data_IF_434369277227
#
_entry.id   IF_434369277227
#
_cell.length_a   1.000
_cell.length_b   1.000
_cell.length_c   1.000
_cell.angle_alpha   90.00
_cell.angle_beta   90.00
_cell.angle_gamma   90.00
#
_symmetry.space_group_name_H-M   'P 1'
#
loop_
_entity.id
_entity.type
_entity.pdbx_description
1 polymer ?
#
# COMPACT_ATOMS: atom_id res chain seq x y z
N UNK A 1 -6.19 53.84 36.99
CA UNK A 1 -5.50 54.47 35.97
C UNK A 1 -5.51 53.04 35.32
N UNK A 2 -6.38 52.11 34.45
CA UNK A 2 -6.14 50.85 33.78
C UNK A 2 -4.90 51.19 32.41
N UNK A 3 -4.38 49.82 32.56
CA UNK A 3 -3.22 49.97 31.84
C UNK A 3 -3.64 49.22 30.59
N UNK A 4 -4.08 50.01 29.41
CA UNK A 4 -4.78 49.77 28.10
C UNK A 4 -3.74 48.83 27.35
N UNK A 5 -2.52 49.32 27.64
CA UNK A 5 -1.30 48.69 27.02
C UNK A 5 -1.04 47.41 27.32
N UNK A 6 -1.14 46.49 28.23
CA UNK A 6 -1.20 45.21 28.40
C UNK A 6 -1.63 44.94 27.85
N UNK A 7 -3.25 44.77 27.52
CA UNK A 7 -4.34 44.14 27.03
C UNK A 7 -4.29 44.10 25.45
N UNK A 8 -3.54 44.51 25.11
CA UNK A 8 -3.38 44.90 22.95
C UNK A 8 -2.41 43.88 23.31
N UNK A 9 -0.92 43.85 24.11
CA UNK A 9 0.02 43.17 23.84
C UNK A 9 -0.25 40.91 24.12
N UNK A 10 -1.44 41.41 25.33
CA UNK A 10 -1.86 39.71 25.72
C UNK A 10 -2.55 39.23 24.43
N UNK A 11 -3.46 39.89 23.34
CA UNK A 11 -4.01 39.73 22.68
C UNK A 11 -3.45 39.50 21.20
N UNK A 12 -2.32 40.65 20.97
CA UNK A 12 -1.35 40.35 19.80
C UNK A 12 -0.69 38.91 20.24
N UNK A 13 0.13 38.77 21.24
CA UNK A 13 0.47 37.54 21.60
C UNK A 13 -0.11 36.16 21.09
N UNK A 14 -1.50 36.27 21.81
CA UNK A 14 -2.54 35.22 21.61
C UNK A 14 -3.27 35.08 20.05
N UNK A 15 -3.03 35.86 19.45
CA UNK A 15 -3.43 35.52 17.91
C UNK A 15 -1.87 35.50 16.96
N UNK A 16 -0.67 35.58 17.30
CA UNK A 16 0.14 35.37 16.85
C UNK A 16 0.60 33.28 16.95
N UNK A 17 -0.09 33.25 18.28
CA UNK A 17 0.16 31.36 18.37
C UNK A 17 -1.16 31.07 18.17
N UNK A 18 -2.27 31.28 18.19
CA UNK A 18 -3.38 31.00 17.58
C UNK A 18 -3.04 30.73 15.90
N UNK A 19 -2.50 31.82 15.38
CA UNK A 19 -2.31 31.53 13.94
C UNK A 19 -1.01 30.82 13.41
N UNK A 20 0.05 31.10 14.30
CA UNK A 20 0.69 30.01 14.65
C UNK A 20 0.56 28.13 14.50
N UNK A 21 -0.04 27.73 15.33
CA UNK A 21 -1.07 27.18 15.50
C UNK A 21 -1.92 26.14 14.25
N UNK A 22 -2.42 27.12 13.62
CA UNK A 22 -2.79 26.91 12.32
C UNK A 22 -2.28 26.61 11.47
N UNK A 23 -1.01 27.18 10.93
CA UNK A 23 0.33 27.20 10.14
C UNK A 23 0.94 25.49 10.59
N UNK A 24 0.79 25.20 11.64
CA UNK A 24 1.64 23.86 12.05
C UNK A 24 0.80 22.28 12.09
N UNK A 25 -0.33 22.62 11.58
CA UNK A 25 -1.11 21.31 11.79
C UNK A 25 -0.75 20.72 10.28
N UNK A 26 0.31 20.69 10.41
CA UNK A 26 0.63 19.13 9.27
C UNK A 26 -1.04 18.17 9.55
N UNK A 27 -1.09 17.13 8.38
CA UNK A 27 -2.36 16.62 8.30
C UNK A 27 -1.67 15.14 9.39
N UNK A 28 -2.36 15.35 10.48
CA UNK A 28 -1.86 14.34 11.18
C UNK A 28 -3.16 13.49 11.12
N UNK A 29 -3.15 12.87 10.03
CA UNK A 29 -4.19 11.83 9.62
C UNK A 29 -4.02 10.96 8.14
N UNK A 30 -4.82 9.92 7.31
CA UNK A 30 -4.17 9.50 6.57
C UNK A 30 -4.82 10.40 5.66
N UNK A 31 -4.41 9.89 4.59
CA UNK A 31 -4.37 11.16 3.07
C UNK A 31 -5.91 10.66 2.69
N UNK A 32 -6.06 9.40 2.54
CA UNK A 32 -7.47 8.76 2.18
C UNK A 32 -7.78 7.65 3.15
N UNK A 33 -9.11 7.77 3.40
CA UNK A 33 -10.31 6.50 3.92
C UNK A 33 -10.88 6.06 2.87
N UNK A 34 -11.35 5.06 3.30
CA UNK A 34 -12.25 4.15 2.27
C UNK A 34 -13.26 3.12 3.24
N UNK A 35 -14.14 2.96 3.00
CA UNK A 35 -15.15 2.16 3.45
C UNK A 35 -16.06 1.62 2.80
N UNK A 36 -15.57 0.34 2.72
CA UNK A 36 -16.33 -0.63 1.50
C UNK A 36 -17.71 -1.11 2.49
N UNK A 37 -18.81 -0.89 2.07
CA UNK A 37 -19.90 -1.59 2.33
C UNK A 37 -20.07 -2.91 2.28
N UNK A 38 -20.53 -3.96 3.15
CA UNK A 38 -20.33 -5.21 3.48
C UNK A 38 -22.37 -5.28 3.07
N UNK A 39 -22.48 -5.92 1.86
CA UNK A 39 -24.03 -6.46 1.04
C UNK A 39 -24.71 -7.32 2.66
N UNK A 40 -25.60 -7.47 2.41
CA UNK A 40 -26.83 -8.43 3.29
C UNK A 40 -26.38 -9.74 2.72
N UNK A 41 -25.17 -10.70 3.48
CA UNK A 41 -24.51 -11.78 3.69
C UNK A 41 -23.21 -11.72 3.74
N UNK A 42 -22.76 -10.72 4.06
CA UNK A 42 -21.44 -11.07 3.91
C UNK A 42 -20.82 -11.45 5.60
N UNK A 43 -20.35 -13.20 5.06
CA UNK A 43 -19.65 -13.68 6.18
C UNK A 43 -18.49 -13.38 6.62
N UNK A 44 -17.67 -12.15 7.10
CA UNK A 44 -16.68 -12.34 7.48
C UNK A 44 -16.01 -13.03 8.68
N UNK A 45 -14.91 -13.23 9.07
CA UNK A 45 -14.03 -13.83 9.84
C UNK A 45 -15.11 -14.46 10.96
N UNK A 46 -15.06 -16.16 10.89
CA UNK A 46 -15.11 -16.88 11.99
C UNK A 46 -14.38 -16.47 13.32
N UNK A 47 -14.61 -16.30 14.36
CA UNK A 47 -12.89 -16.17 15.73
C UNK A 47 -12.39 -17.23 15.59
N UNK A 48 -11.98 -17.96 14.23
CA UNK A 48 -10.08 -18.70 14.31
C UNK A 48 -9.07 -17.04 13.86
N UNK A 49 -7.94 -17.97 14.02
CA UNK A 49 -6.46 -16.88 13.79
C UNK A 49 -7.02 -17.04 12.24
N UNK A 50 -7.10 -15.37 12.16
CA UNK A 50 -7.11 -14.54 10.73
C UNK A 50 -6.11 -15.00 9.88
N UNK A 51 -6.40 -15.72 8.86
CA UNK A 51 -5.60 -16.21 7.87
C UNK A 51 -5.64 -15.71 6.93
N UNK A 52 -4.51 -15.53 6.24
CA UNK A 52 -4.47 -14.29 4.84
C UNK A 52 -3.99 -15.54 4.12
N UNK A 53 -3.63 -14.74 2.30
CA UNK A 53 -3.22 -15.61 1.07
C UNK A 53 -2.47 -14.84 0.24
N UNK A 54 -1.41 -15.14 -0.30
CA UNK A 54 -0.90 -14.14 -1.58
C UNK A 54 -0.70 -15.53 -2.58
N UNK A 55 -1.32 -15.05 -3.81
CA UNK A 55 -1.59 -16.01 -5.04
C UNK A 55 -0.71 -15.32 -6.22
N UNK A 56 0.02 -16.18 -7.11
CA UNK A 56 -0.03 -15.34 -8.33
C UNK A 56 -1.31 -15.94 -9.39
N UNK A 57 -1.87 -14.90 -9.53
CA UNK A 57 -3.34 -15.15 -10.20
C UNK A 57 -3.50 -14.56 -11.68
N UNK A 58 -2.07 -14.35 -12.36
CA UNK A 58 -1.61 -13.82 -13.45
C UNK A 58 -0.28 -13.79 -14.00
N UNK A 59 0.01 -13.34 -15.02
CA UNK A 59 1.97 -12.92 -15.23
C UNK A 59 2.37 -11.46 -14.72
N UNK A 60 2.51 -11.49 -13.19
CA UNK A 60 2.86 -10.29 -12.78
C UNK A 60 1.43 -9.70 -11.68
N UNK A 61 0.77 -10.57 -11.49
CA UNK A 61 -0.07 -10.19 -10.91
C UNK A 61 -0.66 -11.14 -9.63
N UNK A 62 -0.51 -10.60 -8.64
CA UNK A 62 -0.62 -11.19 -7.38
C UNK A 62 -2.13 -10.86 -6.64
N UNK A 63 -3.14 -11.77 -5.90
CA UNK A 63 -3.71 -11.16 -5.29
C UNK A 63 -3.46 -11.60 -3.80
N UNK A 64 -4.25 -10.79 -2.90
CA UNK A 64 -3.68 -10.68 -1.59
C UNK A 64 -4.98 -11.15 -0.47
N UNK A 65 -5.33 -12.21 -0.04
CA UNK A 65 -6.45 -12.06 0.37
C UNK A 65 -6.96 -12.04 2.13
N UNK A 66 -7.43 -12.10 2.69
CA UNK A 66 -7.54 -11.33 4.20
C UNK A 66 -8.87 -10.99 4.42
N UNK A 67 -9.50 -12.00 5.54
CA UNK A 67 -10.70 -11.32 6.08
C UNK A 67 -12.14 -11.07 5.33
N UNK A 68 -11.91 -11.56 3.83
CA UNK A 68 -12.81 -10.41 2.89
C UNK A 68 -12.59 -9.61 2.02
N UNK A 69 -11.31 -9.15 1.91
CA UNK A 69 -11.10 -8.35 1.76
C UNK A 69 -9.83 -9.22 0.87
N UNK A 70 -9.95 -8.54 -0.81
CA UNK A 70 -9.22 -8.81 -1.93
C UNK A 70 -8.38 -7.77 -2.19
N UNK A 71 -7.02 -7.66 -2.22
CA UNK A 71 -6.26 -6.77 -2.57
C UNK A 71 -5.20 -7.63 -4.17
N UNK A 72 -5.46 -6.96 -5.06
CA UNK A 72 -4.97 -6.62 -6.11
C UNK A 72 -2.92 -6.27 -6.10
N UNK A 73 -2.35 -6.45 -6.95
CA UNK A 73 -0.97 -6.00 -6.83
C UNK A 73 -0.59 -6.58 -8.32
N UNK A 74 0.12 -5.13 -8.88
CA UNK A 74 0.53 -5.39 -10.37
C UNK A 74 1.25 -4.25 -10.98
N UNK A 75 2.30 -4.76 -11.59
CA UNK A 75 3.42 -3.49 -11.94
C UNK A 75 3.08 -2.57 -13.36
N UNK A 76 3.33 -1.60 -13.70
CA UNK A 76 2.68 -1.32 -14.82
C UNK A 76 3.19 -1.93 -16.23
N UNK A 77 4.40 -2.72 -16.25
CA UNK A 77 5.08 -3.47 -16.83
C UNK A 77 4.75 -4.77 -16.76
N UNK A 78 3.91 -5.37 -16.19
CA UNK A 78 3.39 -6.73 -16.17
C UNK A 78 2.97 -7.10 -17.23
N UNK A 79 2.84 -8.24 -17.91
CA UNK A 79 1.90 -8.98 -19.17
C UNK A 79 0.87 -8.72 -18.70
N UNK A 80 0.63 -9.02 -17.39
CA UNK A 80 -0.85 -8.79 -17.43
C UNK A 80 -1.95 -7.25 -16.61
N UNK A 81 -0.80 -6.61 -17.11
CA UNK A 81 -1.21 -5.08 -17.53
C UNK A 81 -1.25 -4.33 -18.88
N UNK A 82 -2.62 -5.03 -19.35
CA UNK A 82 -2.85 -4.94 -21.00
C UNK A 82 -4.40 -5.11 -21.11
N UNK A 83 -4.55 -4.04 -22.06
CA UNK A 83 -6.14 -4.13 -22.82
C UNK A 83 -6.93 -5.20 -22.56
N UNK A 84 -6.32 -6.18 -22.89
CA UNK A 84 -6.96 -7.74 -23.33
C UNK A 84 -6.50 -8.36 -21.95
N UNK A 85 -5.97 -8.40 -21.10
CA UNK A 85 -6.04 -9.00 -19.53
C UNK A 85 -6.59 -8.58 -18.62
N UNK A 86 -7.01 -7.41 -18.30
CA UNK A 86 -7.70 -6.51 -17.32
C UNK A 86 -8.91 -6.78 -17.20
N UNK A 87 -9.64 -7.34 -18.22
CA UNK A 87 -11.01 -8.12 -18.65
C UNK A 87 -11.20 -9.59 -18.03
N UNK A 88 -10.27 -9.71 -17.13
CA UNK A 88 -10.56 -11.32 -17.31
C UNK A 88 -9.62 -11.08 -15.75
N UNK A 89 -9.38 -10.20 -14.76
CA UNK A 89 -8.46 -9.60 -13.70
C UNK A 89 -10.03 -10.48 -12.35
N UNK A 90 -9.05 -11.16 -11.21
CA UNK A 90 -10.55 -11.32 -10.45
C UNK A 90 -10.73 -9.91 -9.50
N UNK A 91 -12.16 -10.19 -9.29
CA UNK A 91 -12.72 -8.81 -8.19
C UNK A 91 -11.50 -8.95 -6.98
N UNK A 92 -11.29 -7.14 -7.43
CA UNK A 92 -10.83 -7.16 -5.79
C UNK A 92 -11.68 -5.81 -5.39
N UNK A 93 -10.73 -5.52 -4.12
CA UNK A 93 -11.65 -4.17 -3.50
C UNK A 93 -10.13 -2.46 -3.70
N UNK A 94 -9.46 -3.15 -3.52
CA UNK A 94 -7.86 -2.32 -4.38
C UNK A 94 -7.10 -2.88 -4.62
N UNK A 95 -6.70 -2.03 -5.83
CA UNK A 95 -5.60 -2.21 -6.48
C UNK A 95 -4.19 -1.64 -6.30
N UNK A 96 -3.22 -2.13 -6.12
CA UNK A 96 -2.08 -1.55 -5.52
C UNK A 96 -1.31 -2.08 -6.71
N UNK A 97 -0.42 -0.59 -7.25
CA UNK A 97 -0.01 0.02 -9.03
C UNK A 97 1.39 0.13 -8.61
N UNK A 98 2.39 -0.74 -8.95
CA UNK A 98 3.97 -0.26 -9.17
C UNK A 98 4.00 0.48 -10.21
N UNK A 99 4.59 1.56 -10.38
CA UNK A 99 5.19 2.08 -11.38
C UNK A 99 5.70 1.15 -13.09
N UNK A 100 5.99 1.73 -13.92
CA UNK A 100 6.57 1.22 -14.89
C UNK A 100 8.55 1.79 -14.71
N UNK A 101 9.01 0.43 -14.68
CA UNK A 101 10.25 0.31 -14.74
C UNK A 101 10.84 0.48 -15.93
N UNK A 102 10.57 -0.20 -17.03
CA UNK A 102 10.83 0.02 -18.41
C UNK A 102 10.39 0.65 -19.52
N UNK A 103 9.18 1.05 -18.70
CA UNK A 103 8.68 2.21 -20.19
C UNK A 103 7.17 1.05 -20.95
N UNK A 104 7.17 -0.40 -20.77
CA UNK A 104 6.43 -1.41 -21.75
C UNK A 104 5.01 -0.47 -21.78
N UNK A 105 4.36 0.28 -20.62
CA UNK A 105 3.39 0.74 -21.00
C UNK A 105 3.54 2.38 -19.83
N UNK A 106 3.39 3.09 -21.02
CA UNK A 106 2.77 4.48 -20.05
C UNK A 106 1.54 4.99 -19.92
N UNK A 107 1.34 5.01 -18.66
CA UNK A 107 0.42 5.60 -18.14
C UNK A 107 -0.35 4.66 -17.54
N UNK A 108 -2.33 4.98 -17.74
CA UNK A 108 -3.31 4.63 -17.15
C UNK A 108 -4.34 3.90 -17.62
N UNK A 109 -4.03 3.69 -19.28
CA UNK A 109 -5.50 3.36 -20.65
C UNK A 109 -5.62 2.20 -20.05
N UNK A 110 -5.15 0.80 -19.22
CA UNK A 110 -5.67 -0.35 -19.40
C UNK A 110 -6.78 0.02 -18.21
N UNK A 111 -6.54 0.95 -17.46
CA UNK A 111 -7.39 0.60 -16.32
C UNK A 111 -9.06 1.06 -16.84
N UNK A 112 -8.96 2.01 -17.61
CA UNK A 112 -10.48 3.03 -18.15
C UNK A 112 -11.79 2.25 -17.91
N UNK A 113 -11.60 0.63 -18.13
CA UNK A 113 -13.02 0.04 -18.03
C UNK A 113 -12.88 -0.63 -17.00
N UNK A 114 -11.58 -0.54 -15.99
CA UNK A 114 -11.99 -0.65 -14.74
C UNK A 114 -13.45 -0.11 -13.61
N UNK A 115 -13.93 0.55 -14.04
CA UNK A 115 -15.22 1.31 -12.97
C UNK A 115 -15.37 0.86 -11.36
N UNK A 116 -15.60 1.66 -10.97
CA UNK A 116 -15.64 1.90 -9.02
C UNK A 116 -14.54 1.07 -8.70
N UNK A 117 -13.80 0.28 -8.92
CA UNK A 117 -12.39 -0.45 -8.82
C UNK A 117 -10.99 1.06 -7.59
N UNK A 118 -11.44 0.60 -6.60
CA UNK A 118 -10.06 1.48 -6.00
C UNK A 118 -8.75 1.44 -6.51
N UNK A 119 -7.98 2.13 -6.92
CA UNK A 119 -6.63 2.37 -7.43
C UNK A 119 -5.20 3.06 -6.64
N UNK A 120 -4.38 2.28 -6.07
CA UNK A 120 -3.41 3.01 -5.02
C UNK A 120 -2.48 2.88 -5.80
N UNK A 121 -1.66 4.12 -6.03
CA UNK A 121 -0.53 4.30 -7.04
C UNK A 121 0.64 5.22 -6.75
N UNK A 122 1.88 5.23 -6.81
CA UNK A 122 2.82 6.49 -6.81
C UNK A 122 2.04 8.05 -7.41
N UNK A 123 2.34 8.91 -6.92
CA UNK A 123 1.42 10.17 -7.73
C UNK A 123 2.52 10.41 -9.15
N UNK A 124 1.62 10.82 -9.67
CA UNK A 124 2.99 11.44 -11.29
C UNK A 124 3.57 12.70 -10.28
N UNK A 125 4.62 12.53 -11.34
CA UNK A 125 5.69 13.58 -11.00
C UNK A 125 5.95 14.71 -11.56
N UNK A 126 4.58 14.60 -12.89
CA UNK A 126 4.49 15.66 -13.86
C UNK A 126 3.29 16.19 -13.84
N UNK A 127 2.43 15.94 -12.41
CA UNK A 127 0.78 16.81 -12.48
C UNK A 127 0.11 16.05 -13.49
N UNK A 128 0.61 15.40 -14.29
CA UNK A 128 -0.38 14.81 -15.54
C UNK A 128 -1.61 14.35 -15.02
N UNK A 129 -2.77 14.89 -15.25
CA UNK A 129 -3.96 14.23 -14.76
C UNK A 129 -4.18 12.63 -14.68
N UNK A 130 -5.16 12.27 -13.77
CA UNK A 130 -5.34 10.90 -13.88
C UNK A 130 -6.14 11.09 -14.72
N UNK A 131 -6.80 9.99 -15.97
CA UNK A 131 -7.73 9.63 -16.58
C UNK A 131 -9.00 9.14 -15.64
N UNK A 132 -10.12 9.23 -16.57
CA UNK A 132 -11.65 8.49 -15.88
C UNK A 132 -11.46 7.22 -15.82
N UNK A 133 -12.32 6.94 -15.00
CA UNK A 133 -12.42 5.48 -15.09
C UNK A 133 -12.67 5.08 -13.42
N UNK A 134 -11.28 4.13 -12.98
CA UNK A 134 -11.12 3.77 -11.97
C UNK A 134 -11.50 5.39 -10.36
N UNK A 135 -11.75 5.12 -9.32
CA UNK A 135 -11.06 5.51 -8.03
C UNK A 135 -9.78 5.81 -7.90
N UNK A 136 -8.87 6.29 -8.48
CA UNK A 136 -7.26 6.53 -7.92
C UNK A 136 -7.10 7.22 -6.97
N UNK A 137 -5.94 7.04 -5.96
CA UNK A 137 -5.20 7.33 -4.46
C UNK A 137 -3.90 7.29 -4.99
N UNK A 138 -3.82 8.74 -5.44
CA UNK A 138 -2.36 8.96 -5.94
C UNK A 138 -1.47 9.04 -4.56
N UNK A 139 -0.18 8.35 -4.24
CA UNK A 139 0.42 8.64 -3.36
C UNK A 139 1.65 9.09 -3.31
N UNK A 140 2.27 10.13 -2.00
CA UNK A 140 3.50 10.75 -2.02
C UNK A 140 4.53 9.92 -1.14
N UNK A 141 5.84 9.72 -0.95
CA UNK A 141 6.10 9.06 0.55
C UNK A 141 5.75 9.58 1.43
N UNK A 142 5.40 8.51 2.76
CA UNK A 142 4.49 8.53 4.11
C UNK A 142 3.19 9.08 3.70
N UNK A 143 2.57 9.44 2.30
CA UNK A 143 0.90 9.11 2.44
C UNK A 143 0.61 8.18 3.05
N UNK A 144 -0.55 8.27 3.55
CA UNK A 144 -1.13 6.57 4.21
C UNK A 144 -3.18 6.67 3.67
N UNK A 145 -2.56 5.41 3.39
CA UNK A 145 -4.66 5.40 2.65
C UNK A 145 -4.87 4.13 3.98
N UNK A 146 -6.25 4.54 4.75
CA UNK A 146 -7.01 3.87 5.48
C UNK A 146 -8.41 2.46 4.58
N UNK A 147 -8.25 1.24 4.50
CA UNK A 147 -9.50 0.96 3.95
C UNK A 147 -9.85 0.11 4.82
N UNK A 148 -11.17 -0.05 4.78
CA UNK A 148 -12.17 -1.03 6.01
C UNK A 148 -12.89 -1.72 5.29
N UNK A 149 -13.36 -2.73 5.54
CA UNK A 149 -14.30 -3.70 5.07
C UNK A 149 -14.92 -4.76 6.03
N UNK A 150 -16.00 -4.26 6.56
CA UNK A 150 -16.55 -5.15 7.90
C UNK A 150 -15.41 -4.88 8.74
N UNK A 151 -14.82 -6.13 9.22
CA UNK A 151 -13.99 -5.65 10.47
C UNK A 151 -12.36 -5.62 10.03
N UNK A 152 -12.28 -6.36 8.76
CA UNK A 152 -10.88 -6.11 8.32
C UNK A 152 -10.46 -4.98 7.86
N UNK A 153 -9.22 -4.29 8.26
CA UNK A 153 -9.02 -3.13 8.49
C UNK A 153 -7.61 -2.94 7.31
N UNK A 154 -7.28 -2.58 6.46
CA UNK A 154 -6.44 -2.05 5.12
C UNK A 154 -5.51 -0.82 5.92
N UNK A 155 -4.15 -0.76 6.11
CA UNK A 155 -3.59 0.66 6.25
C UNK A 155 -2.34 0.20 5.39
N UNK A 156 -2.11 1.24 4.16
CA UNK A 156 -1.49 1.64 2.99
C UNK A 156 -0.51 2.39 3.47
N UNK A 157 1.02 2.18 3.72
CA UNK A 157 1.70 3.52 3.51
C UNK A 157 2.65 3.21 2.46
N UNK A 158 3.08 4.39 2.02
CA UNK A 158 3.95 4.80 0.97
C UNK A 158 5.15 4.95 1.24
N UNK A 159 6.60 4.24 1.03
CA UNK A 159 7.43 4.06 1.61
C UNK A 159 8.57 4.94 1.16
N UNK A 160 9.57 5.23 1.49
CA UNK A 160 10.57 6.53 0.75
C UNK A 160 11.83 5.45 -0.01
N UNK A 161 12.09 5.77 -1.17
CA UNK A 161 13.27 4.83 -1.52
C UNK A 161 14.73 5.85 -0.44
N UNK A 162 15.53 5.31 -1.33
CA UNK A 162 16.65 5.55 -0.68
C UNK A 162 17.17 7.27 -0.26
N UNK A 163 18.13 7.12 0.64
CA UNK A 163 18.48 8.19 1.08
C UNK A 163 18.17 9.99 -0.04
N UNK A 164 17.41 10.85 -0.83
CA UNK A 164 18.04 11.24 -1.69
C UNK A 164 16.72 11.01 -2.52
N UNK A 165 16.14 10.30 -3.04
CA UNK A 165 15.14 10.16 -3.64
C UNK A 165 13.68 10.17 -3.48
N UNK A 166 12.94 11.25 -4.16
CA UNK A 166 11.85 11.67 -4.04
C UNK A 166 10.58 10.63 -4.45
N UNK A 167 11.29 9.59 -4.72
CA UNK A 167 10.49 8.53 -5.11
C UNK A 167 9.94 7.51 -4.48
N UNK A 168 8.60 6.79 -4.45
CA UNK A 168 7.77 6.00 -3.26
C UNK A 168 8.81 5.07 -3.94
N UNK A 169 9.94 4.19 -2.78
CA UNK A 169 10.61 2.97 -3.47
C UNK A 169 8.94 1.57 -3.02
N UNK A 170 8.24 1.78 -2.51
CA UNK A 170 7.16 0.72 -2.52
C UNK A 170 6.37 0.96 -0.93
N UNK A 171 5.46 -0.28 -0.87
CA UNK A 171 4.60 0.12 -0.22
C UNK A 171 3.86 -0.99 1.27
N UNK A 172 3.68 -0.56 2.18
CA UNK A 172 3.66 -1.08 3.68
C UNK A 172 1.96 -1.52 3.35
N UNK A 173 1.49 -2.57 3.39
CA UNK A 173 -0.09 -2.99 3.71
C UNK A 173 0.37 -3.63 4.92
N UNK A 174 -0.36 -3.33 5.94
CA UNK A 174 -0.65 -3.38 7.08
C UNK A 174 -2.07 -4.08 7.29
N UNK A 175 -2.37 -5.18 7.09
CA UNK A 175 -3.26 -6.49 6.98
C UNK A 175 -4.48 -6.81 8.50
N UNK A 176 -4.74 -6.36 9.06
CA UNK A 176 -5.22 -6.28 10.49
C UNK A 176 -6.78 -6.15 10.45
N UNK A 177 -7.16 -6.90 11.69
CA UNK A 177 -8.34 -7.12 12.43
C UNK A 177 -8.47 -6.95 13.91
N UNK A 178 -9.07 -5.64 14.31
CA UNK A 178 -8.68 -5.75 16.17
C UNK A 178 -7.03 -5.60 16.14
N UNK A 179 -7.18 -6.54 17.05
CA UNK A 179 -5.31 -6.73 17.42
C UNK A 179 -4.14 -7.39 16.83
N UNK A 180 -5.16 -7.85 16.02
CA UNK A 180 -3.91 -8.78 15.13
C UNK A 180 -3.82 -7.97 13.81
N UNK A 181 -2.23 -8.60 13.28
CA UNK A 181 -1.86 -7.77 12.00
C UNK A 181 -0.53 -8.32 11.48
N UNK A 182 -0.58 -8.45 9.97
CA UNK A 182 -0.05 -9.27 8.84
C UNK A 182 0.52 -7.39 8.24
N UNK A 183 1.82 -7.89 7.84
CA UNK A 183 2.16 -6.77 7.12
C UNK A 183 2.90 -6.96 6.23
N UNK A 184 3.02 -6.84 5.06
CA UNK A 184 3.53 -6.92 3.50
C UNK A 184 4.38 -5.94 2.67
N UNK A 185 5.13 -5.84 2.61
CA UNK A 185 6.01 -4.64 1.80
C UNK A 185 6.00 -5.20 0.33
N UNK A 186 5.35 -4.29 -0.25
CA UNK A 186 5.09 -4.43 -1.76
C UNK A 186 6.41 -3.67 -2.48
N UNK A 187 7.38 -3.76 -3.48
CA UNK A 187 8.17 -3.29 -3.75
C UNK A 187 8.01 -2.80 -5.02
N UNK A 188 7.98 -1.29 -5.18
CA UNK A 188 7.88 -0.94 -6.34
C UNK A 188 8.93 -1.00 -7.43
N UNK A 189 10.56 -1.32 -7.29
CA UNK A 189 11.83 -1.63 -7.96
C UNK A 189 12.35 -2.95 -7.64
N UNK A 190 13.12 -3.44 -8.43
CA UNK A 190 14.00 -4.87 -8.01
C UNK A 190 15.03 -4.35 -7.40
N UNK A 191 15.82 -5.21 -6.80
CA UNK A 191 16.47 -4.30 -5.45
C UNK A 191 17.31 -5.27 -5.38
N UNK A 192 18.57 -4.87 -5.32
CA UNK A 192 19.82 -5.58 -5.37
C UNK A 192 20.16 -6.45 -3.88
N UNK A 193 21.28 -7.17 -3.89
CA UNK A 193 21.30 -7.82 -2.82
C UNK A 193 21.81 -6.92 -1.58
N UNK A 194 22.96 -6.06 -1.83
CA UNK A 194 22.64 -5.58 -0.52
C UNK A 194 21.45 -4.09 -0.17
N UNK A 195 20.08 -4.55 -0.76
CA UNK A 195 19.34 -3.71 -0.47
C UNK A 195 18.61 -4.52 0.23
N UNK A 196 18.36 -5.58 -0.32
CA UNK A 196 17.63 -7.34 0.17
C UNK A 196 18.55 -7.19 1.85
N UNK A 197 19.24 -7.34 2.00
CA UNK A 197 20.16 -7.64 3.20
C UNK A 197 19.53 -6.47 4.22
N UNK A 198 19.40 -5.08 3.43
CA UNK A 198 18.93 -3.92 4.15
C UNK A 198 17.75 -3.94 4.93
N UNK A 199 17.01 -4.87 3.93
CA UNK A 199 16.27 -4.55 4.26
C UNK A 199 14.80 -5.04 5.46
N UNK A 200 14.92 -5.73 6.13
CA UNK A 200 14.65 -6.02 7.64
C UNK A 200 15.08 -4.84 8.96
N UNK A 201 16.18 -4.10 8.30
CA UNK A 201 16.49 -3.23 9.06
C UNK A 201 15.67 -1.68 8.77
N UNK A 202 15.42 -1.83 7.49
CA UNK A 202 14.77 -0.31 7.39
C UNK A 202 13.01 -1.01 7.60
N UNK A 203 12.85 -1.65 7.24
CA UNK A 203 11.34 -2.31 7.50
C UNK A 203 10.97 -2.98 8.84
N UNK A 204 11.01 -2.48 10.17
CA UNK A 204 10.88 -3.04 11.06
C UNK A 204 9.73 -3.26 11.47
N UNK A 205 9.72 -4.79 11.39
CA UNK A 205 8.21 -5.49 11.86
C UNK A 205 7.48 -5.88 10.20
N UNK A 206 8.17 -5.45 9.41
CA UNK A 206 7.44 -6.04 7.67
C UNK A 206 7.37 -7.63 7.93
N UNK A 207 6.50 -8.05 7.80
CA UNK A 207 6.56 -10.09 8.34
C UNK A 207 6.78 -10.76 6.67
N UNK A 208 6.86 -10.17 5.34
CA UNK A 208 6.86 -10.47 4.16
C UNK A 208 7.31 -8.66 3.37
N UNK A 209 8.20 -9.46 2.49
CA UNK A 209 7.86 -8.46 1.52
C UNK A 209 8.01 -9.08 -0.36
N UNK A 210 7.08 -8.53 -1.03
CA UNK A 210 6.76 -8.87 -2.26
C UNK A 210 7.76 -8.12 -3.66
N UNK A 211 8.43 -8.73 -4.04
CA UNK A 211 9.78 -8.23 -5.15
C UNK A 211 9.33 -8.37 -6.48
N UNK A 212 9.46 -7.73 -7.15
CA UNK A 212 9.03 -7.42 -8.37
C UNK A 212 10.46 -7.61 -9.26
N UNK A 213 10.46 -8.44 -10.67
CA UNK A 213 11.54 -9.01 -10.95
C UNK A 213 11.44 -8.74 -12.68
N UNK A 214 12.11 -8.38 -13.26
CA UNK A 214 11.60 -7.34 -14.39
C UNK A 214 11.38 -8.43 -15.55
N UNK A 215 12.29 -9.50 -15.11
CA UNK A 215 12.73 -10.45 -16.26
C UNK A 215 11.57 -11.71 -16.27
N UNK A 216 10.80 -12.34 -14.91
CA UNK A 216 10.13 -12.71 -14.74
C UNK A 216 8.58 -12.72 -14.48
N UNK A 217 7.60 -13.67 -15.10
CA UNK A 217 6.16 -13.72 -14.88
C UNK A 217 5.59 -14.02 -13.59
N UNK A 218 6.58 -13.56 -12.76
CA UNK A 218 6.44 -13.94 -10.98
C UNK A 218 7.06 -13.12 -10.20
N UNK A 219 6.82 -12.33 -9.08
CA UNK A 219 6.92 -12.02 -7.72
C UNK A 219 8.06 -12.88 -7.10
N UNK A 220 8.55 -12.43 -6.28
CA UNK A 220 9.77 -13.26 -5.15
C UNK A 220 9.09 -12.96 -4.21
N UNK A 221 8.87 -13.97 -3.38
CA UNK A 221 8.70 -13.63 -1.80
C UNK A 221 10.15 -13.79 -1.36
N UNK A 222 10.17 -13.22 0.13
CA UNK A 222 11.67 -12.97 0.85
C UNK A 222 10.74 -12.34 2.71
N UNK A 223 10.54 -13.67 3.12
CA UNK A 223 10.51 -13.13 4.70
C UNK A 223 11.16 -12.58 5.12
N UNK A 224 10.60 -11.63 6.27
CA UNK A 224 11.30 -10.59 6.60
C UNK A 224 11.55 -10.71 8.62
N UNK A 225 10.58 -11.66 9.30
CA UNK A 225 10.62 -11.88 10.39
C UNK A 225 11.64 -12.95 10.98
N UNK A 226 12.38 -12.54 12.20
CA UNK A 226 13.62 -13.60 12.93
C UNK A 226 12.77 -14.98 12.97
N UNK A 227 11.79 -15.23 12.72
CA UNK A 227 11.12 -16.56 13.10
C UNK A 227 10.39 -17.61 12.36
N UNK A 228 10.60 -17.24 11.08
CA UNK A 228 9.97 -18.04 9.82
C UNK A 228 11.39 -18.51 9.71
N UNK A 229 12.37 -19.55 10.32
CA UNK A 229 12.80 -20.04 9.56
C UNK A 229 13.78 -19.34 8.85
N UNK A 230 15.42 -18.68 9.72
CA UNK A 230 16.18 -18.13 9.27
C UNK A 230 17.02 -19.27 8.52
N UNK A 231 16.89 -19.64 7.37
CA UNK A 231 17.61 -20.97 6.47
C UNK A 231 17.15 -20.55 5.20
N UNK A 232 16.25 -19.67 4.98
CA UNK A 232 15.82 -19.75 3.86
C UNK A 232 16.05 -17.77 3.15
N UNK A 233 16.92 -17.27 3.73
CA UNK A 233 17.95 -15.98 3.32
C UNK A 233 17.22 -15.91 1.50
N UNK A 234 17.11 -16.52 0.94
CA UNK A 234 16.91 -16.33 -0.46
C UNK A 234 15.19 -15.64 -0.79
N UNK A 235 15.27 -15.10 -1.56
CA UNK A 235 13.58 -14.96 -2.04
C UNK A 235 12.95 -16.30 -3.16
N UNK A 236 11.91 -16.61 -2.86
CA UNK A 236 11.61 -17.75 -3.22
C UNK A 236 10.23 -17.53 -4.27
N UNK A 237 10.01 -17.39 -5.74
CA UNK A 237 9.48 -17.09 -6.28
C UNK A 237 7.82 -17.53 -5.91
N UNK A 238 6.92 -16.82 -6.17
CA UNK A 238 5.19 -16.89 -5.87
C UNK A 238 4.70 -17.38 -6.76
N UNK A 239 3.89 -18.46 -6.27
CA UNK A 239 3.47 -19.85 -7.37
C UNK A 239 1.57 -19.57 -7.09
N UNK A 240 0.79 -20.40 -8.43
CA UNK A 240 -1.01 -20.52 -7.98
C UNK A 240 -1.04 -21.03 -6.84
N UNK A 241 -0.07 -22.26 -6.10
CA UNK A 241 -0.66 -22.69 -5.12
C UNK A 241 -0.51 -21.69 -3.51
N UNK A 242 0.28 -20.52 -4.04
CA UNK A 242 -0.17 -19.40 -3.02
C UNK A 242 1.00 -19.65 -2.05
N UNK A 243 1.02 -18.32 -1.07
CA UNK A 243 1.80 -18.09 0.66
C UNK A 243 0.46 -18.23 1.43
N UNK A 244 0.58 -19.39 2.44
CA UNK A 244 -0.82 -18.95 3.44
C UNK A 244 0.31 -17.56 4.26
N UNK A 245 -0.35 -17.24 5.11
CA UNK A 245 0.23 -16.14 6.45
C UNK A 245 -1.24 -16.37 7.51
N UNK A 246 -0.70 -15.86 8.45
CA UNK A 246 -1.18 -15.90 9.65
C UNK A 246 -1.34 -14.72 10.46
N UNK A 247 -2.13 -13.39 10.69
CA UNK A 247 -1.61 -12.18 11.49
C UNK A 247 -1.55 -12.39 12.84
N UNK A 248 -0.78 -11.81 13.25
CA UNK A 248 -0.11 -12.12 14.21
C UNK A 248 -0.71 -10.71 15.57
N UNK A 249 -0.62 -10.74 17.04
CA UNK A 249 -0.93 -10.02 17.81
C UNK A 249 0.08 -9.01 17.76
N UNK A 250 0.06 -8.14 17.57
CA UNK A 250 0.64 -6.45 17.82
C UNK A 250 0.20 -5.14 18.77
#
# INVERSE_FOLDING_TARGET
MRNKTGMAAGIAVALVLALGCRLGLAQIGPRYTVDIMTGKGWQGGSGKAQQGRLELVGKGLTLIRYDGLRILTVGADAEAYSAAAVGDWPQADLLVMSPALTGRYSGLAPLAALHGLNVLLPAPVDGTPVPPGPRFYPMHTWDVLHLRKGKALLRVTAMPGPPGMAQIAGFVLELGAGRTSYRVYISCTPLEDAELEALPARLPGADLALLPVPAEPAPRLLPLQPGHQQRQLAPTVLTRAGYAFTAIRR
#
